data_IF_593517026661
#
_entry.id   IF_593517026661
#
_cell.length_a   1.000
_cell.length_b   1.000
_cell.length_c   1.000
_cell.angle_alpha   90.00
_cell.angle_beta   90.00
_cell.angle_gamma   90.00
#
_symmetry.space_group_name_H-M   'P 1'
#
loop_
_entity.id
_entity.type
_entity.pdbx_description
1 polymer ?
#
# COMPACT_ATOMS: atom_id res chain seq x y z
N UNK A 1 57.40 55.99 5.82
CA UNK A 1 57.59 54.96 4.75
C UNK A 1 56.51 53.97 4.52
N UNK A 2 55.65 54.42 3.73
CA UNK A 2 54.37 53.10 3.79
C UNK A 2 54.54 51.71 2.58
N UNK A 3 54.54 50.67 3.40
CA UNK A 3 54.47 49.16 2.15
C UNK A 3 53.07 49.06 2.35
N UNK A 4 52.48 48.51 1.73
CA UNK A 4 51.67 48.11 0.89
C UNK A 4 52.22 46.53 0.57
N UNK A 5 51.51 45.30 1.13
CA UNK A 5 51.74 43.89 0.38
C UNK A 5 51.12 43.06 0.24
N UNK A 6 49.62 43.18 -0.08
CA UNK A 6 49.23 42.41 -0.91
C UNK A 6 48.12 41.11 -0.54
N UNK A 7 47.38 40.67 -0.25
CA UNK A 7 45.99 39.78 -0.88
C UNK A 7 46.23 38.94 -0.51
N UNK A 8 46.03 37.94 0.32
CA UNK A 8 45.20 36.33 0.18
C UNK A 8 44.04 36.67 0.98
N UNK A 9 42.57 37.46 0.59
CA UNK A 9 41.24 36.43 1.04
C UNK A 9 41.37 35.14 0.40
N UNK A 10 41.35 34.31 1.16
CA UNK A 10 40.91 32.68 1.20
C UNK A 10 39.54 32.77 1.47
N UNK A 11 38.79 33.05 0.26
CA UNK A 11 37.49 32.62 -0.15
C UNK A 11 37.11 31.51 0.17
N UNK A 12 36.86 30.46 1.00
CA UNK A 12 36.45 29.14 2.13
C UNK A 12 35.04 29.13 1.03
N UNK A 13 34.61 29.22 -0.10
CA UNK A 13 33.08 28.91 -0.39
C UNK A 13 32.61 27.70 -0.04
N UNK A 14 32.65 27.11 1.17
CA UNK A 14 31.91 25.97 1.53
C UNK A 14 30.66 25.76 0.56
N UNK A 15 30.75 25.12 -0.49
CA UNK A 15 29.74 24.39 -1.54
C UNK A 15 29.12 23.17 -0.58
N UNK A 16 28.31 23.12 0.60
CA UNK A 16 27.50 22.40 1.77
C UNK A 16 26.32 22.03 0.22
N UNK A 17 26.44 21.35 -0.63
CA UNK A 17 25.55 20.75 -1.51
C UNK A 17 24.55 20.13 -0.37
N UNK A 18 23.32 20.44 -0.87
CA UNK A 18 22.23 19.92 0.22
C UNK A 18 21.73 18.98 -0.57
N UNK A 19 21.93 17.97 0.04
CA UNK A 19 21.54 16.28 -0.80
C UNK A 19 20.01 16.19 0.07
N UNK A 20 19.03 16.37 -0.95
CA UNK A 20 17.67 16.50 -0.39
C UNK A 20 17.84 14.56 -0.53
N UNK A 21 17.44 14.11 0.60
CA UNK A 21 16.92 12.46 1.03
C UNK A 21 15.72 12.44 0.36
N UNK A 22 15.44 12.51 -0.61
CA UNK A 22 13.61 12.03 -1.04
C UNK A 22 13.35 11.14 -0.10
N UNK A 23 13.10 10.90 1.23
CA UNK A 23 12.33 9.82 1.47
C UNK A 23 10.84 9.41 0.77
N UNK A 24 10.16 8.15 0.21
CA UNK A 24 8.81 8.22 -0.01
C UNK A 24 8.26 8.49 0.94
N UNK A 25 7.71 9.58 0.99
CA UNK A 25 6.59 9.56 1.51
C UNK A 25 4.88 8.72 1.37
N UNK A 26 4.51 7.68 1.86
CA UNK A 26 3.26 6.65 1.20
C UNK A 26 2.04 7.60 1.85
N UNK A 27 2.02 8.90 3.24
CA UNK A 27 0.83 9.17 3.28
C UNK A 27 -0.03 9.57 2.18
N UNK A 28 -1.58 9.23 2.43
CA UNK A 28 -2.28 9.04 1.47
C UNK A 28 -2.41 8.82 0.30
N UNK A 29 -1.12 7.44 0.20
CA UNK A 29 -0.76 6.97 -1.15
C UNK A 29 -2.55 6.55 -2.13
N UNK A 30 -3.17 5.67 -1.15
CA UNK A 30 -4.70 5.20 -1.60
C UNK A 30 -5.44 5.97 -2.30
N UNK A 31 -5.32 7.42 -1.57
CA UNK A 31 -5.83 8.68 -2.38
C UNK A 31 -5.43 9.16 -3.39
N UNK A 32 -4.35 8.88 -3.58
CA UNK A 32 -3.50 9.71 -4.50
C UNK A 32 -3.07 8.77 -5.87
N UNK A 33 -3.31 7.15 -5.67
CA UNK A 33 -2.58 6.24 -6.72
C UNK A 33 -3.57 5.34 -7.11
N UNK A 34 -4.39 4.91 -5.83
CA UNK A 34 -5.36 4.10 -6.44
C UNK A 34 -6.71 4.40 -7.11
N UNK A 35 -6.94 4.03 -8.64
CA UNK A 35 -7.65 4.43 -9.64
C UNK A 35 -8.88 4.07 -8.78
N UNK A 36 -10.18 4.91 -8.88
CA UNK A 36 -11.48 5.22 -8.45
C UNK A 36 -12.32 4.89 -9.38
N UNK A 37 -12.77 3.94 -9.09
CA UNK A 37 -14.24 3.35 -10.52
C UNK A 37 -15.24 4.86 -10.58
N UNK A 38 -15.06 5.25 -11.58
CA UNK A 38 -15.82 6.70 -11.87
C UNK A 38 -17.17 6.38 -11.78
N UNK A 39 -17.86 5.09 -12.30
CA UNK A 39 -19.17 5.14 -12.85
C UNK A 39 -20.19 5.03 -11.50
N UNK A 40 -19.60 4.79 -10.56
CA UNK A 40 -20.84 4.72 -9.07
C UNK A 40 -20.46 5.71 -8.23
N UNK A 41 -20.90 6.50 -8.27
CA UNK A 41 -21.48 7.81 -7.90
C UNK A 41 -21.97 7.75 -6.40
N UNK A 42 -22.31 6.79 -5.52
CA UNK A 42 -22.12 6.30 -4.25
C UNK A 42 -21.36 6.14 -3.09
N UNK A 43 -20.58 6.01 -4.07
CA UNK A 43 -19.56 5.05 -3.15
C UNK A 43 -18.45 6.72 -2.48
N UNK A 44 -18.61 6.75 -1.21
CA UNK A 44 -17.98 7.29 -0.19
C UNK A 44 -16.47 6.76 0.09
N UNK A 45 -15.68 7.22 0.14
CA UNK A 45 -14.18 7.04 0.30
C UNK A 45 -14.05 7.02 2.07
N UNK A 46 -13.95 5.41 2.42
CA UNK A 46 -14.23 5.34 4.12
C UNK A 46 -12.45 6.02 4.76
N UNK A 47 -12.83 6.54 6.08
CA UNK A 47 -11.58 7.14 6.99
C UNK A 47 -10.76 6.12 7.23
N UNK A 48 -11.25 4.47 6.73
CA UNK A 48 -10.67 3.59 7.68
C UNK A 48 -9.88 2.74 5.99
N UNK A 49 -9.49 3.89 4.86
CA UNK A 49 -8.63 3.65 4.40
C UNK A 49 -7.07 3.70 4.86
N UNK A 50 -6.16 3.04 4.38
CA UNK A 50 -4.76 3.03 5.03
C UNK A 50 -3.70 2.87 3.46
N UNK A 51 -2.66 3.45 3.93
CA UNK A 51 -1.31 3.35 3.25
C UNK A 51 -0.22 2.44 3.72
N UNK A 52 0.81 2.18 3.26
CA UNK A 52 1.66 1.53 3.87
C UNK A 52 3.28 1.38 3.03
N UNK A 53 4.08 1.41 3.94
CA UNK A 53 5.34 0.93 3.14
C UNK A 53 6.23 -0.14 3.22
N UNK A 54 6.27 -0.85 2.05
CA UNK A 54 6.31 -2.03 2.41
C UNK A 54 7.35 -2.96 1.49
N UNK A 55 8.30 -3.70 1.67
CA UNK A 55 9.17 -4.42 1.51
C UNK A 55 8.92 -5.60 0.56
N UNK A 56 9.03 -5.93 -1.02
CA UNK A 56 9.01 -7.05 -1.18
C UNK A 56 9.48 -8.38 -0.35
N UNK A 57 8.46 -9.42 -0.39
CA UNK A 57 8.02 -10.82 0.22
C UNK A 57 7.15 -9.78 2.02
N UNK A 58 7.07 -8.42 2.21
CA UNK A 58 6.52 -8.52 3.06
C UNK A 58 4.84 -8.68 3.19
N UNK A 59 4.26 -8.86 4.41
CA UNK A 59 2.54 -8.92 4.77
C UNK A 59 2.63 -7.86 5.25
N UNK A 60 1.17 -6.99 5.13
CA UNK A 60 0.22 -6.40 6.46
C UNK A 60 -0.65 -6.85 6.74
N UNK A 61 -1.23 -6.54 7.89
CA UNK A 61 -2.73 -6.33 7.79
C UNK A 61 -2.92 -5.51 8.80
N UNK A 62 -4.47 -4.84 8.02
CA UNK A 62 -5.30 -4.07 8.36
C UNK A 62 -6.86 -4.56 8.57
N UNK A 63 -6.84 -3.89 10.36
CA UNK A 63 -8.33 -4.47 10.79
C UNK A 63 -9.50 -3.18 10.35
N UNK A 64 -10.93 -3.62 9.81
CA UNK A 64 -11.94 -3.33 9.62
C UNK A 64 -12.86 -3.50 10.23
N UNK A 65 -13.96 -2.55 10.46
CA UNK A 65 -15.30 -3.42 11.07
C UNK A 65 -16.32 -2.91 9.88
N UNK A 66 -16.77 -4.39 9.58
CA UNK A 66 -17.53 -3.86 8.20
C UNK A 66 -19.36 -3.99 8.96
N UNK A 67 -20.07 -3.43 8.03
CA UNK A 67 -21.44 -3.20 8.84
C UNK A 67 -22.43 -3.25 7.94
N UNK A 68 -23.62 -4.61 8.29
CA UNK A 68 -24.54 -4.96 7.61
C UNK A 68 -24.98 -3.51 6.84
N UNK A 69 -26.06 -3.93 5.47
CA UNK A 69 -26.27 -3.19 4.96
C UNK A 69 -25.90 -2.07 4.06
N UNK A 70 -24.17 -2.75 3.82
CA UNK A 70 -23.26 -1.67 3.57
C UNK A 70 -22.82 -2.59 2.16
N UNK A 71 -22.78 -2.05 0.52
CA UNK A 71 -21.92 -2.36 -0.03
C UNK A 71 -20.25 -1.98 0.56
N UNK A 72 -19.57 -2.37 0.19
CA UNK A 72 -17.97 -2.05 0.16
C UNK A 72 -17.42 -2.30 -1.57
N UNK A 73 -16.61 -1.72 -1.30
CA UNK A 73 -14.80 -1.94 -2.42
C UNK A 73 -13.80 -1.78 -1.87
N UNK A 74 -13.34 -2.76 -1.71
CA UNK A 74 -11.59 -2.58 -1.67
C UNK A 74 -10.77 -2.29 -3.01
N UNK A 75 -10.34 -1.54 -2.89
CA UNK A 75 -8.79 -1.59 -4.30
C UNK A 75 -7.57 -1.47 -3.66
N UNK A 76 -6.84 -2.33 -4.10
CA UNK A 76 -5.41 -2.25 -3.53
C UNK A 76 -4.38 -2.09 -4.58
N UNK A 77 -3.62 -0.50 -4.69
CA UNK A 77 -2.93 -0.56 -5.38
C UNK A 77 -1.33 0.01 -4.88
N UNK A 78 -0.10 -0.38 -5.97
CA UNK A 78 0.81 -0.30 -5.35
C UNK A 78 2.32 0.21 -6.26
N UNK A 79 3.21 1.15 -6.05
CA UNK A 79 4.14 1.46 -6.60
C UNK A 79 4.77 0.13 -7.55
N UNK A 80 5.17 0.18 -8.71
CA UNK A 80 5.47 -0.60 -9.67
C UNK A 80 6.63 -1.23 -9.10
N UNK A 81 7.73 -0.87 -8.40
CA UNK A 81 8.43 -1.35 -7.90
C UNK A 81 7.99 -2.91 -7.44
N UNK A 82 7.05 -2.56 -6.53
CA UNK A 82 6.68 -3.92 -6.03
C UNK A 82 6.01 -5.25 -6.81
N UNK A 83 6.20 -4.70 -7.82
CA UNK A 83 5.52 -6.12 -8.79
C UNK A 83 3.95 -5.46 -9.07
N UNK A 84 3.43 -6.61 -9.88
CA UNK A 84 1.93 -6.81 -10.41
C UNK A 84 1.24 -7.31 -9.83
N UNK A 85 2.32 -8.58 -8.84
CA UNK A 85 0.75 -9.95 -8.41
C UNK A 85 0.75 -9.28 -7.00
N UNK A 86 -0.21 -8.32 -6.13
CA UNK A 86 0.03 -8.34 -4.65
C UNK A 86 -1.29 -9.10 -4.60
N UNK A 87 -0.88 -9.60 -3.49
CA UNK A 87 -2.01 -10.47 -2.84
C UNK A 87 -2.87 -9.92 -2.24
N UNK A 88 -4.05 -9.88 -1.97
CA UNK A 88 -4.87 -9.44 -0.60
C UNK A 88 -6.05 -10.14 -0.18
N UNK A 89 -6.42 -10.60 0.71
CA UNK A 89 -7.41 -11.43 1.38
C UNK A 89 -7.91 -10.15 2.32
N UNK A 90 -9.54 -11.12 2.30
CA UNK A 90 -10.55 -10.84 3.17
C UNK A 90 -10.64 -11.96 4.19
N UNK A 91 -9.99 -11.69 5.58
CA UNK A 91 -9.97 -12.88 6.48
C UNK A 91 -11.00 -12.74 7.61
N UNK A 92 -11.59 -13.31 8.36
CA UNK A 92 -12.62 -12.81 9.39
C UNK A 92 -11.91 -12.84 10.47
N UNK A 93 -12.19 -11.44 11.19
CA UNK A 93 -10.80 -11.62 12.20
C UNK A 93 -11.15 -12.38 13.52
N UNK A 94 -12.00 -13.64 13.43
CA UNK A 94 -12.34 -14.29 14.95
C UNK A 94 -12.60 -15.55 14.54
N UNK A 95 -12.98 -15.97 13.36
CA UNK A 95 -12.56 -17.15 13.19
C UNK A 95 -11.43 -17.40 12.10
N UNK A 96 -10.71 -16.66 11.42
CA UNK A 96 -9.67 -16.82 10.56
C UNK A 96 -10.05 -17.38 9.21
N UNK A 97 -11.13 -17.59 9.08
CA UNK A 97 -12.23 -17.54 7.74
C UNK A 97 -11.53 -16.99 6.39
N UNK A 98 -10.68 -17.68 5.33
CA UNK A 98 -10.66 -16.51 4.26
C UNK A 98 -12.52 -16.58 3.56
N UNK A 99 -12.63 -15.14 3.72
CA UNK A 99 -13.85 -14.68 2.63
C UNK A 99 -13.61 -14.60 1.74
N UNK A 100 -12.48 -13.98 1.50
CA UNK A 100 -11.68 -13.50 -0.31
C UNK A 100 -10.24 -14.03 -0.53
N UNK A 101 -9.74 -14.14 -1.60
CA UNK A 101 -8.44 -14.17 -1.92
C UNK A 101 -8.50 -13.52 -3.32
N UNK A 102 -8.01 -12.57 -3.92
CA UNK A 102 -8.11 -12.09 -5.60
C UNK A 102 -6.42 -13.70 -6.71
N UNK A 103 -5.52 -14.04 -5.22
CA UNK A 103 -4.92 -14.92 -5.90
C UNK A 103 -5.63 -15.88 -7.09
N UNK A 104 -7.04 -16.20 -5.98
CA UNK A 104 -7.97 -16.72 -7.48
C UNK A 104 -8.66 -16.78 -8.14
N UNK A 105 -8.31 -15.44 -8.99
CA UNK A 105 -9.25 -14.36 -9.58
C UNK A 105 -8.20 -13.70 -10.57
N UNK A 106 -6.65 -13.91 -10.43
CA UNK A 106 -5.85 -13.33 -11.17
C UNK A 106 -4.96 -12.03 -10.97
N UNK A 107 -5.41 -12.36 -9.40
CA UNK A 107 -4.81 -10.98 -8.63
C UNK A 107 -5.29 -9.61 -9.13
N UNK A 108 -6.72 -9.39 -9.25
CA UNK A 108 -7.18 -8.56 -9.74
C UNK A 108 -7.42 -7.63 -8.30
N UNK A 109 -7.35 -5.96 -8.48
CA UNK A 109 -6.92 -5.56 -7.57
C UNK A 109 -8.21 -4.81 -6.87
N UNK A 110 -9.49 -5.19 -7.53
CA UNK A 110 -10.84 -4.88 -6.91
C UNK A 110 -11.52 -5.76 -6.47
N UNK A 111 -12.25 -5.49 -5.79
CA UNK A 111 -13.48 -6.43 -4.95
C UNK A 111 -14.62 -5.61 -4.40
N UNK A 112 -15.73 -5.76 -5.18
CA UNK A 112 -16.72 -5.69 -4.30
C UNK A 112 -17.80 -6.43 -3.57
N UNK A 113 -18.49 -6.20 -2.57
CA UNK A 113 -18.98 -7.38 -1.74
C UNK A 113 -20.42 -6.35 -0.93
N UNK A 114 -21.85 -7.24 -0.96
CA UNK A 114 -22.36 -6.70 0.20
C UNK A 114 -22.24 -7.36 1.22
N UNK A 115 -22.54 -6.55 2.98
CA UNK A 115 -22.14 -6.94 3.75
C UNK A 115 -23.80 -7.23 4.45
N UNK A 116 -23.87 -8.78 4.51
CA UNK A 116 -25.08 -9.09 5.19
C UNK A 116 -24.98 -9.42 6.73
N UNK A 117 -24.06 -9.27 7.56
CA UNK A 117 -24.05 -9.21 8.47
C UNK A 117 -22.46 -8.56 9.28
N UNK A 118 -23.19 -7.83 10.04
CA UNK A 118 -21.68 -6.96 11.13
C UNK A 118 -20.67 -7.50 11.38
N UNK A 119 -19.75 -7.47 11.06
CA UNK A 119 -18.54 -8.67 11.52
C UNK A 119 -16.79 -7.64 11.37
N UNK A 120 -15.75 -7.72 12.46
CA UNK A 120 -14.37 -7.29 12.14
C UNK A 120 -13.66 -7.99 11.13
N UNK A 121 -13.09 -7.69 10.36
CA UNK A 121 -12.40 -8.02 9.12
C UNK A 121 -11.04 -7.66 9.41
N UNK A 122 -10.13 -8.87 8.62
CA UNK A 122 -8.27 -8.67 8.36
C UNK A 122 -8.20 -8.26 7.07
N UNK A 123 -8.16 -6.74 6.37
CA UNK A 123 -7.17 -6.91 5.12
C UNK A 123 -6.06 -7.07 5.02
N UNK A 124 -5.26 -8.48 4.79
CA UNK A 124 -4.30 -9.40 4.50
C UNK A 124 -3.65 -8.66 3.22
N UNK A 125 -2.16 -8.02 2.80
CA UNK A 125 -1.78 -7.69 1.88
C UNK A 125 -0.31 -8.23 1.79
N UNK A 126 -0.29 -8.92 0.72
CA UNK A 126 1.05 -9.60 0.43
C UNK A 126 1.76 -9.23 -0.24
N UNK A 127 3.16 -8.21 -0.62
CA UNK A 127 3.75 -8.33 -1.43
C UNK A 127 4.86 -9.35 -1.93
N UNK A 128 4.76 -9.76 -3.39
CA UNK A 128 5.79 -11.17 -4.10
C UNK A 128 7.27 -10.61 -3.55
N UNK A 129 8.15 -11.30 -3.54
CA UNK A 129 9.54 -11.66 -3.31
C UNK A 129 9.65 -11.82 -4.67
N UNK A 130 10.65 -11.17 -4.92
CA UNK A 130 11.94 -10.77 -6.18
C UNK A 130 12.31 -12.75 -6.03
N UNK A 131 12.39 -13.62 -5.09
CA UNK A 131 12.79 -14.89 -4.98
C UNK A 131 11.68 -15.82 -6.45
N UNK A 132 12.23 -15.45 -7.81
CA UNK A 132 11.32 -17.04 -8.36
C UNK A 132 11.82 -17.99 -7.94
N UNK A 133 11.06 -18.89 -8.05
CA UNK A 133 10.76 -20.31 -6.89
C UNK A 133 12.11 -20.77 -7.60
N UNK A 134 13.09 -20.96 -6.83
CA UNK A 134 14.09 -22.02 -6.34
C UNK A 134 14.63 -22.49 -5.54
N UNK A 135 13.64 -23.03 -4.48
CA UNK A 135 14.13 -23.58 -3.30
C UNK A 135 15.13 -24.18 -3.39
N UNK A 136 16.98 -24.22 -3.76
CA UNK A 136 17.94 -24.65 -3.20
C UNK A 136 17.74 -24.82 -2.18
N UNK A 137 18.15 -26.00 -1.04
CA UNK A 137 17.84 -26.22 -0.07
C UNK A 137 19.67 -26.19 0.15
N UNK A 138 19.55 -25.00 0.48
CA UNK A 138 20.99 -24.14 1.02
C UNK A 138 20.70 -23.31 2.24
N UNK A 139 21.11 -23.48 3.35
CA UNK A 139 21.27 -22.77 4.66
C UNK A 139 22.28 -21.83 4.90
N UNK A 140 22.20 -20.81 4.18
CA UNK A 140 22.55 -19.64 3.72
C UNK A 140 22.22 -17.90 3.75
N UNK A 141 22.85 -17.77 4.50
CA UNK A 141 22.15 -16.01 4.99
C UNK A 141 21.34 -15.30 3.59
N UNK A 142 20.14 -15.44 3.90
CA UNK A 142 19.23 -14.58 2.55
C UNK A 142 19.37 -13.59 2.49
N UNK A 143 19.89 -12.59 1.68
CA UNK A 143 19.60 -11.33 1.53
C UNK A 143 18.47 -10.58 1.72
N UNK A 144 18.09 -9.70 2.26
CA UNK A 144 16.89 -9.38 2.50
C UNK A 144 16.61 -8.28 1.49
N UNK A 145 15.14 -8.80 0.93
CA UNK A 145 14.92 -7.72 -0.08
C UNK A 145 14.81 -6.23 0.29
N UNK A 146 15.87 -5.37 -0.87
CA UNK A 146 15.67 -4.25 -0.64
C UNK A 146 15.25 -3.18 -1.11
N UNK A 147 13.97 -3.58 -2.06
CA UNK A 147 12.83 -2.98 -2.54
C UNK A 147 11.54 -2.66 -1.74
N UNK A 148 11.34 -1.21 -1.45
CA UNK A 148 10.52 -1.23 -0.89
C UNK A 148 9.68 0.31 -2.05
N UNK A 149 8.62 0.35 -1.16
CA UNK A 149 7.16 1.04 -2.27
C UNK A 149 6.25 0.81 -1.29
N UNK A 150 5.33 1.88 -1.78
CA UNK A 150 3.97 2.42 -1.25
C UNK A 150 2.63 1.28 -1.60
N UNK A 151 2.04 0.97 -1.16
CA UNK A 151 1.24 0.31 -1.03
C UNK A 151 -0.26 0.97 -0.16
N UNK A 152 -1.24 1.00 -1.20
CA UNK A 152 -2.32 1.89 -0.56
C UNK A 152 -3.43 1.01 -0.41
N UNK A 153 -4.69 0.74 0.31
CA UNK A 153 -6.11 -0.05 0.23
C UNK A 153 -6.93 0.88 0.48
N UNK A 154 -7.13 1.40 -0.53
CA UNK A 154 -8.56 2.11 -0.60
C UNK A 154 -10.04 1.49 -0.36
N UNK A 155 -10.42 2.16 0.71
CA UNK A 155 -11.95 1.36 1.18
C UNK A 155 -12.69 2.84 0.55
N UNK A 156 -14.07 2.02 -0.31
CA UNK A 156 -14.89 2.44 -0.72
C UNK A 156 -16.17 2.00 -0.19
N UNK A 157 -17.53 2.62 0.72
CA UNK A 157 -18.56 1.92 1.15
C UNK A 157 -19.81 2.83 0.51
N UNK A 158 -20.93 2.34 0.68
CA UNK A 158 -22.31 3.26 0.39
C UNK A 158 -23.21 2.20 1.26
N UNK A 159 -24.54 2.44 1.63
CA UNK A 159 -25.61 1.73 1.43
C UNK A 159 -26.22 1.50 0.61
N UNK A 160 -26.45 -0.06 0.84
CA UNK A 160 -26.90 -0.63 -0.03
C UNK A 160 -28.25 -0.46 -0.41
N UNK A 161 -28.26 -0.41 -1.99
CA UNK A 161 -29.92 0.05 -2.16
C UNK A 161 -30.64 -1.06 -2.30
N UNK A 162 -31.61 -0.09 -1.20
CA UNK A 162 -33.44 -1.41 -1.31
C UNK A 162 -33.67 -1.84 -2.67
N UNK A 163 -34.05 -3.00 -2.65
CA UNK A 163 -34.28 -3.63 -4.07
C UNK A 163 -35.50 -4.00 -3.59
N UNK A 164 -36.70 -3.50 -3.23
CA UNK A 164 -37.90 -4.05 -3.09
C UNK A 164 -38.21 -4.49 -3.82
N UNK A 165 -39.54 -5.52 -3.23
CA UNK A 165 -40.59 -6.23 -3.96
C UNK A 165 -41.65 -5.80 -3.80
#
# INVERSE_FOLDING_TARGET
MKKFFTTSIMLIVTLTGMMTVSAQDCIDYHKKKCKRTQETTNYGISPDSRSALLLKGQTSEFRLLIYQGKDYRITVCNDEILGTNIQFKIIDYDTNEVLYDNKDYNYVKEFEFTVLMSRTVKIVVSVPDDSNTTAVNNSGFRAKPTSMGCVGVLIEDMITPKKGF
#
